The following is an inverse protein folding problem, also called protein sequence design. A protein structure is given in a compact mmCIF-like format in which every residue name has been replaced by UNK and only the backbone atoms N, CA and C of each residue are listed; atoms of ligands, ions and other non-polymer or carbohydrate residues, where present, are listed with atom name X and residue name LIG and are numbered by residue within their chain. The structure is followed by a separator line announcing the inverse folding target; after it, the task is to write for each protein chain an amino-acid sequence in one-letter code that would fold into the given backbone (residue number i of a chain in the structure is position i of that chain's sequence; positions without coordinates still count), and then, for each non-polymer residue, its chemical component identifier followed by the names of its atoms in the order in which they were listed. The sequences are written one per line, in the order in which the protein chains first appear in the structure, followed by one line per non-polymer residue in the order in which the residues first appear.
data_IF_416226867563
#
_entry.id   IF_416226867563
#
_cell.length_a   1.000
_cell.length_b   1.000
_cell.length_c   1.000
_cell.angle_alpha   90.00
_cell.angle_beta   90.00
_cell.angle_gamma   90.00
#
_symmetry.space_group_name_H-M   'P 1'
#
loop_
_entity.id
_entity.type
_entity.pdbx_description
1 polymer ?
#
# COMPACT_ATOMS: atom_id res chain seq x y z
N UNK A 1 20.14 -0.19 14.60
CA UNK A 1 19.69 -0.63 13.23
C UNK A 1 18.58 -0.45 12.57
N UNK A 2 18.32 0.63 12.57
CA UNK A 2 16.70 0.84 12.58
C UNK A 2 16.01 -0.69 11.53
N UNK A 3 15.54 -1.85 11.76
CA UNK A 3 15.13 -2.67 10.96
C UNK A 3 13.99 -1.72 10.15
N UNK A 4 13.98 -2.07 8.53
CA UNK A 4 12.79 -1.06 8.03
C UNK A 4 11.48 -1.73 8.71
N UNK A 5 10.63 -1.15 8.97
CA UNK A 5 9.31 -1.25 9.47
C UNK A 5 7.93 -0.91 8.61
N UNK A 6 8.50 -1.62 6.79
CA UNK A 6 7.98 -2.03 6.02
C UNK A 6 7.69 -3.39 5.50
N UNK A 7 6.19 -3.96 5.92
CA UNK A 7 5.93 -4.84 6.26
C UNK A 7 4.63 -5.49 4.81
N UNK A 8 4.74 -4.15 3.63
CA UNK A 8 4.29 -4.26 2.19
C UNK A 8 4.85 -3.45 1.53
N UNK A 9 4.96 -4.06 0.30
CA UNK A 9 5.37 -2.40 -0.78
C UNK A 9 3.89 -2.80 -1.81
N UNK A 10 4.16 -1.66 -2.68
CA UNK A 10 2.96 -1.55 -2.93
C UNK A 10 3.88 -0.39 -4.45
N UNK A 11 3.98 -1.15 -5.22
CA UNK A 11 4.14 -0.75 -6.89
C UNK A 11 2.88 -0.48 -7.87
N UNK A 12 3.17 0.02 -9.12
CA UNK A 12 2.34 0.48 -10.32
C UNK A 12 2.69 -0.76 -11.33
N UNK A 13 1.76 -1.54 -11.73
CA UNK A 13 1.70 -2.20 -13.32
C UNK A 13 1.55 -1.13 -14.01
N UNK A 14 2.56 -0.93 -15.14
CA UNK A 14 2.02 0.27 -16.14
C UNK A 14 0.95 -0.36 -17.02
N UNK A 15 1.74 -1.21 -18.07
CA UNK A 15 1.13 -2.15 -18.50
C UNK A 15 -0.42 -2.35 -18.06
N UNK A 16 -1.04 -3.00 -17.28
CA UNK A 16 -1.79 -3.76 -16.80
C UNK A 16 -2.21 -1.83 -16.21
N UNK A 17 -1.94 -1.14 -15.92
CA UNK A 17 -3.37 -0.16 -15.51
C UNK A 17 -3.54 -0.33 -13.68
N UNK A 18 -2.35 -1.45 -13.29
CA UNK A 18 -2.92 -1.86 -11.80
C UNK A 18 -2.19 -1.45 -10.66
N UNK A 19 -2.67 -1.15 -9.52
CA UNK A 19 -1.21 -1.42 -8.38
C UNK A 19 -1.31 -2.88 -7.86
N UNK A 20 -0.06 -3.22 -7.75
CA UNK A 20 0.20 -4.45 -7.47
C UNK A 20 0.82 -4.33 -5.68
N UNK A 21 0.19 -4.52 -4.77
CA UNK A 21 0.47 -4.44 -3.28
C UNK A 21 1.31 -6.20 -2.82
N UNK A 22 2.28 -6.11 -2.35
CA UNK A 22 3.00 -7.52 -2.00
C UNK A 22 3.25 -7.24 -0.23
N UNK A 23 2.89 -8.50 0.73
CA UNK A 23 2.68 -8.69 2.07
C UNK A 23 4.46 -9.36 2.07
N UNK A 24 5.35 -8.31 2.44
CA UNK A 24 6.24 -9.03 2.83
C UNK A 24 6.75 -10.50 3.48
N UNK A 25 6.04 -10.39 4.75
CA UNK A 25 6.12 -11.82 5.63
C UNK A 25 5.58 -12.96 4.98
N UNK A 26 4.31 -12.81 4.22
CA UNK A 26 3.74 -13.49 3.49
C UNK A 26 4.05 -13.92 1.96
N UNK A 27 4.75 -13.34 1.09
CA UNK A 27 4.70 -12.97 -0.37
C UNK A 27 3.34 -13.03 -0.83
N UNK A 28 2.29 -12.96 0.04
CA UNK A 28 1.02 -12.54 -0.09
C UNK A 28 0.90 -11.65 -1.43
N UNK A 29 0.25 -11.46 -2.35
CA UNK A 29 0.29 -10.26 -3.50
C UNK A 29 -1.11 -10.18 -4.07
N UNK A 30 -1.79 -8.60 -3.80
CA UNK A 30 -2.95 -8.34 -4.20
C UNK A 30 -2.83 -7.30 -5.40
N UNK A 31 -3.91 -7.31 -6.37
CA UNK A 31 -3.77 -6.59 -7.89
C UNK A 31 -5.04 -5.97 -7.53
N UNK A 32 -4.87 -4.74 -7.89
CA UNK A 32 -6.06 -3.80 -8.23
C UNK A 32 -5.77 -2.44 -8.37
N UNK A 33 -6.67 -1.60 -9.62
CA UNK A 33 -6.59 -0.18 -10.02
C UNK A 33 -7.15 0.48 -8.95
N UNK A 34 -7.76 0.12 -7.73
CA UNK A 34 -8.36 1.02 -6.67
C UNK A 34 -7.40 1.25 -5.65
N UNK A 35 -6.98 2.42 -5.35
CA UNK A 35 -6.20 2.59 -3.83
C UNK A 35 -6.78 2.40 -3.27
N UNK A 36 -7.96 2.50 -2.77
CA UNK A 36 -8.73 2.52 -1.41
C UNK A 36 -8.96 0.61 -1.25
N UNK A 37 -8.89 0.60 -2.28
CA UNK A 37 -9.05 -0.99 -2.19
C UNK A 37 -8.02 -1.72 -1.46
N UNK A 38 -6.95 -1.51 -2.14
CA UNK A 38 -5.61 -1.88 -2.35
C UNK A 38 -5.36 -1.70 -0.45
N UNK A 39 -5.63 -0.83 -0.20
CA UNK A 39 -5.70 -0.43 1.88
C UNK A 39 -6.49 -1.22 2.05
N UNK A 40 -7.90 -1.65 2.22
CA UNK A 40 -8.75 -2.33 2.70
C UNK A 40 -7.78 -3.60 2.93
N UNK A 41 -7.26 -4.49 1.84
CA UNK A 41 -6.61 -5.56 1.43
C UNK A 41 -5.58 -5.74 2.31
N UNK A 42 -4.97 -4.95 2.56
CA UNK A 42 -3.60 -4.68 3.17
C UNK A 42 -3.81 -4.36 4.91
N UNK A 43 -4.77 -3.61 5.06
CA UNK A 43 -5.33 -3.82 6.48
C UNK A 43 -6.13 -4.59 6.89
N UNK A 44 -6.61 -5.44 6.29
CA UNK A 44 -7.47 -7.15 6.34
C UNK A 44 -5.99 -8.22 6.77
N UNK A 45 -5.22 -7.89 6.10
CA UNK A 45 -3.55 -8.50 6.03
C UNK A 45 -2.67 -8.22 7.49
N UNK A 46 -3.67 -7.13 7.95
CA UNK A 46 -2.93 -6.46 9.75
C UNK A 46 -1.92 -5.76 9.43
N UNK A 47 -1.77 -4.40 8.25
CA UNK A 47 -0.68 -3.62 7.87
C UNK A 47 -0.90 -2.36 8.12
N UNK A 48 -0.49 -1.73 8.85
CA UNK A 48 -0.35 -0.44 9.57
C UNK A 48 -0.11 0.52 8.30
N UNK A 49 -0.71 2.00 8.35
CA UNK A 49 -0.23 2.88 7.41
C UNK A 49 1.48 3.61 6.97
N UNK A 50 2.07 3.37 8.47
CA UNK A 50 3.45 3.30 8.29
C UNK A 50 4.42 1.90 7.83
N UNK A 51 4.06 1.21 7.97
CA UNK A 51 4.04 -0.28 7.56
C UNK A 51 4.27 -0.24 5.75
N UNK A 52 4.10 -0.19 4.80
CA UNK A 52 3.51 0.12 3.48
C UNK A 52 4.83 1.04 2.95
N UNK A 53 5.47 0.65 2.40
CA UNK A 53 6.76 1.21 1.20
C UNK A 53 6.42 0.95 -0.03
N UNK A 54 6.23 2.64 -0.66
CA UNK A 54 6.01 2.72 -2.13
C UNK A 54 7.43 3.20 -3.04
N UNK A 55 7.49 2.89 -3.91
CA UNK A 55 8.48 3.48 -4.54
C UNK A 55 8.19 5.04 -5.19
N UNK A 56 9.20 5.85 -5.18
CA UNK A 56 9.16 7.10 -5.27
C UNK A 56 9.55 7.40 -7.34
N UNK A 57 8.80 8.30 -7.79
CA UNK A 57 8.80 8.92 -9.44
C UNK A 57 10.39 8.74 -9.94
N UNK A 58 11.22 8.59 -9.06
CA UNK A 58 12.90 8.30 -9.51
C UNK A 58 13.16 6.84 -9.60
N UNK A 59 12.17 6.10 -9.45
CA UNK A 59 12.57 4.97 -9.63
C UNK A 59 11.73 3.78 -10.87
N UNK A 60 11.03 5.29 -12.05
CA UNK A 60 10.65 4.87 -13.02
C UNK A 60 9.18 3.94 -13.29
N UNK A 61 9.27 3.42 -14.01
CA UNK A 61 7.81 2.72 -14.58
C UNK A 61 7.15 1.50 -13.26
N UNK A 62 7.46 1.90 -12.45
CA UNK A 62 6.71 1.39 -10.97
C UNK A 62 6.14 1.88 -10.21
N UNK A 63 6.19 3.32 -10.15
CA UNK A 63 6.03 4.17 -9.29
C UNK A 63 4.58 4.69 -9.25
N UNK A 64 3.99 4.50 -7.83
CA UNK A 64 2.45 5.06 -8.21
C UNK A 64 2.10 6.52 -8.11
N UNK A 65 1.26 6.89 -8.84
CA UNK A 65 0.88 8.14 -9.02
C UNK A 65 0.49 8.60 -7.58
N UNK A 66 0.82 10.12 -7.23
CA UNK A 66 1.24 10.40 -6.17
C UNK A 66 -0.43 10.93 -5.65
N UNK A 67 -1.43 10.57 -6.89
CA UNK A 67 -3.00 10.19 -5.86
C UNK A 67 -3.33 9.08 -5.89
N UNK A 68 -2.33 8.52 -5.72
CA UNK A 68 -3.03 7.26 -5.29
C UNK A 68 -2.33 6.49 -4.15
N UNK A 69 -1.05 7.15 -3.91
CA UNK A 69 -0.10 6.76 -2.15
C UNK A 69 -1.11 7.80 -1.53
N UNK A 70 -1.43 9.06 -1.74
CA UNK A 70 -2.25 9.84 -0.95
C UNK A 70 -3.52 9.31 -1.07
N UNK A 71 -4.65 8.46 -1.24
CA UNK A 71 -5.65 7.51 -1.43
C UNK A 71 -5.54 6.42 -0.79
N UNK A 72 -4.40 5.90 -0.97
CA UNK A 72 -3.92 4.60 -0.38
C UNK A 72 -3.79 4.59 1.68
N UNK A 73 -2.71 5.80 1.35
CA UNK A 73 -2.52 6.57 3.05
C UNK A 73 -3.66 6.62 3.72
N UNK A 74 -4.10 7.48 2.82
CA UNK A 74 -5.43 8.28 3.63
C UNK A 74 -6.66 7.29 4.09
N UNK A 75 -6.44 5.92 3.74
CA UNK A 75 -7.28 5.21 3.63
C UNK A 75 -7.32 4.18 4.83
N UNK A 76 -6.07 3.84 4.88
CA UNK A 76 -4.78 3.03 5.75
C UNK A 76 -5.29 3.75 7.07
N UNK A 77 -5.27 5.14 7.69
CA UNK A 77 -5.25 5.66 8.41
C UNK A 77 -7.14 5.84 9.13
N UNK A 78 -7.76 5.77 7.92
CA UNK A 78 -9.60 5.86 8.58
C UNK A 78 -9.51 4.79 8.80
N UNK A 79 -9.09 3.28 8.52
CA UNK A 79 -9.73 1.57 8.66
C UNK A 79 -9.01 1.68 10.45
N UNK A 80 -8.05 2.68 10.36
CA UNK A 80 -7.20 2.73 12.04
C UNK A 80 -7.74 3.12 13.17
N UNK A 81 -8.77 4.32 12.82
CA UNK A 81 -9.51 5.02 13.73
C UNK A 81 -10.97 4.36 13.67
N UNK A 82 -11.03 3.79 12.97
CA UNK A 82 -12.47 3.27 12.65
C UNK A 82 -12.28 1.64 13.53
N UNK A 83 -11.59 0.81 13.54
CA UNK A 83 -10.72 0.27 14.86
C UNK A 83 -11.20 0.38 16.09
N UNK A 84 -10.36 1.90 16.00
CA UNK A 84 -10.00 2.52 17.46
C UNK A 84 -11.38 2.56 17.98
N UNK A 85 -12.47 2.91 17.60
CA UNK A 85 -13.36 3.21 18.04
C UNK A 85 -13.94 4.93 18.54
N UNK A 86 -13.01 5.63 17.55
CA UNK A 86 -13.46 7.20 17.47
C UNK A 86 -14.45 8.03 16.76
#
# INVERSE_FOLDING_TARGET
MSESLCRARVVYDYPKDELVGTVVATGETFVTSDPKQMAEWLFAAGIRHGQVSMPDWREGDIAPATGDKIALHHRLVQLGRQESGE
#
